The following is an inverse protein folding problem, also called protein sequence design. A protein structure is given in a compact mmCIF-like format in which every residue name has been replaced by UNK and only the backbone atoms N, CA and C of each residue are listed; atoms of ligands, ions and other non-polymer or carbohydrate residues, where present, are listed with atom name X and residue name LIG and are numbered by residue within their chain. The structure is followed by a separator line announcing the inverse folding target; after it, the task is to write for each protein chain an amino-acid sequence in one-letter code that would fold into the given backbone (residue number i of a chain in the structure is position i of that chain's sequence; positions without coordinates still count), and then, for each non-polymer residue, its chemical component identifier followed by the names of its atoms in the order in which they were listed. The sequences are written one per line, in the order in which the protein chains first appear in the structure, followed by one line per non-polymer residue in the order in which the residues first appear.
data_IF_040495321458
#
_entry.id   IF_040495321458
#
_cell.length_a   1.000
_cell.length_b   1.000
_cell.length_c   1.000
_cell.angle_alpha   90.00
_cell.angle_beta   90.00
_cell.angle_gamma   90.00
#
_symmetry.space_group_name_H-M   'P 1'
#
loop_
_entity.id
_entity.type
_entity.pdbx_description
1 polymer ?
#
# COMPACT_ATOMS: atom_id res chain seq x y z
N UNK A 1 2.50 -32.83 0.17
CA UNK A 1 2.72 -31.27 -0.12
C UNK A 1 1.61 -30.66 0.91
N UNK A 2 1.88 -30.29 2.19
CA UNK A 2 1.46 -29.15 2.61
C UNK A 2 1.09 -27.73 2.11
N UNK A 3 2.14 -27.47 1.54
CA UNK A 3 2.49 -25.88 1.27
C UNK A 3 2.86 -25.58 0.12
N UNK A 4 2.70 -24.72 -1.05
CA UNK A 4 2.98 -24.54 -2.38
C UNK A 4 3.54 -23.05 -1.80
N UNK A 5 4.61 -22.53 -1.88
CA UNK A 5 4.83 -21.09 -1.93
C UNK A 5 4.58 -20.39 -3.43
N UNK A 6 4.39 -19.79 -3.58
CA UNK A 6 4.54 -19.37 -5.14
C UNK A 6 5.06 -17.67 -4.91
N UNK A 7 5.88 -17.68 -5.74
CA UNK A 7 6.61 -16.03 -5.75
C UNK A 7 7.28 -15.86 -7.07
N UNK A 8 5.95 -14.81 -7.62
CA UNK A 8 6.00 -14.10 -8.86
C UNK A 8 7.37 -13.58 -9.02
N UNK A 9 8.22 -13.16 -9.44
CA UNK A 9 9.86 -12.53 -10.03
C UNK A 9 9.86 -11.80 -11.06
N UNK A 10 10.58 -10.43 -10.94
CA UNK A 10 10.70 -9.25 -11.91
C UNK A 10 11.84 -8.39 -11.62
N UNK A 11 12.92 -8.72 -12.49
CA UNK A 11 14.60 -8.18 -12.02
C UNK A 11 14.75 -7.80 -10.39
N UNK A 12 14.77 -9.26 -9.85
CA UNK A 12 14.69 -8.73 -8.66
C UNK A 12 15.70 -10.00 -7.60
N UNK A 13 16.79 -10.57 -8.42
CA UNK A 13 17.32 -11.70 -8.04
C UNK A 13 17.91 -11.45 -6.51
N UNK A 14 18.54 -10.45 -5.97
CA UNK A 14 18.97 -10.05 -4.91
C UNK A 14 17.88 -10.78 -3.72
N UNK A 15 16.59 -10.13 -3.86
CA UNK A 15 15.61 -10.21 -2.87
C UNK A 15 14.91 -11.85 -3.37
N UNK A 16 15.31 -12.23 -4.48
CA UNK A 16 14.84 -13.81 -3.92
C UNK A 16 15.87 -14.44 -3.53
N UNK A 17 17.27 -14.19 -3.00
CA UNK A 17 17.99 -14.75 -3.39
C UNK A 17 17.84 -14.55 -1.55
N UNK A 18 17.45 -13.55 -1.05
CA UNK A 18 17.16 -13.24 0.77
C UNK A 18 15.82 -13.91 0.98
N UNK A 19 14.75 -14.11 -0.03
CA UNK A 19 13.50 -14.78 0.55
C UNK A 19 14.18 -16.14 0.48
N UNK A 20 14.61 -16.96 -0.62
CA UNK A 20 15.08 -18.26 -0.60
C UNK A 20 16.16 -18.51 0.81
N UNK A 21 16.76 -17.92 0.85
CA UNK A 21 17.52 -17.80 2.30
C UNK A 21 16.84 -18.15 3.50
N UNK A 22 15.89 -17.40 3.54
CA UNK A 22 14.86 -17.58 4.54
C UNK A 22 14.12 -18.71 4.82
N UNK A 23 13.76 -19.12 3.54
CA UNK A 23 13.08 -20.14 3.86
C UNK A 23 14.09 -21.83 3.92
N UNK A 24 14.92 -21.35 4.19
CA UNK A 24 16.12 -23.03 4.56
C UNK A 24 16.17 -22.75 5.93
N UNK A 25 15.40 -21.69 6.63
CA UNK A 25 15.80 -21.72 8.18
C UNK A 25 14.29 -21.89 8.80
N UNK A 26 13.32 -22.75 7.81
CA UNK A 26 12.16 -23.34 8.18
C UNK A 26 12.06 -24.36 9.01
N UNK A 27 11.20 -24.48 10.22
CA UNK A 27 11.15 -25.72 10.91
C UNK A 27 10.70 -26.31 10.56
N UNK A 28 9.35 -26.21 9.95
CA UNK A 28 8.05 -27.25 8.79
C UNK A 28 8.41 -26.97 7.42
N UNK A 29 9.33 -28.10 7.26
CA UNK A 29 9.69 -28.46 6.15
C UNK A 29 8.91 -29.04 4.52
N UNK A 30 7.42 -30.09 4.96
CA UNK A 30 6.82 -30.11 4.17
C UNK A 30 5.84 -28.76 2.75
N UNK A 31 7.01 -28.35 2.69
CA UNK A 31 6.85 -27.60 1.29
C UNK A 31 7.29 -27.45 -0.06
N UNK A 32 6.71 -26.87 -1.37
CA UNK A 32 7.70 -26.69 -2.34
C UNK A 32 7.64 -25.38 -2.04
N UNK A 33 8.73 -24.73 -2.89
CA UNK A 33 8.31 -22.99 -3.73
C UNK A 33 8.67 -23.22 -5.20
N UNK A 34 7.69 -22.51 -5.32
CA UNK A 34 7.35 -22.14 -7.15
C UNK A 34 7.83 -21.01 -7.19
N UNK A 35 9.02 -20.64 -8.26
CA UNK A 35 9.53 -19.49 -8.39
C UNK A 35 8.90 -19.13 -10.14
N UNK A 36 8.34 -17.63 -10.23
CA UNK A 36 7.58 -17.88 -11.42
C UNK A 36 8.26 -16.35 -11.89
N UNK A 37 9.26 -16.29 -12.95
CA UNK A 37 9.92 -15.19 -13.59
C UNK A 37 9.07 -14.95 -14.53
N UNK A 38 8.60 -13.09 -14.54
CA UNK A 38 7.61 -12.74 -15.36
C UNK A 38 8.43 -12.22 -16.26
N UNK A 39 9.36 -12.36 -17.01
CA UNK A 39 10.14 -11.70 -18.64
C UNK A 39 10.56 -10.73 -17.57
N UNK A 40 12.07 -11.32 -16.89
CA UNK A 40 12.92 -10.19 -16.41
C UNK A 40 14.23 -9.75 -17.60
N UNK A 41 14.94 -8.81 -17.52
CA UNK A 41 16.11 -8.63 -17.84
C UNK A 41 16.91 -8.84 -17.14
N UNK A 42 16.79 -9.27 -15.79
CA UNK A 42 17.88 -9.71 -14.97
C UNK A 42 17.21 -10.89 -14.45
N UNK A 43 17.56 -11.78 -14.41
CA UNK A 43 16.97 -13.37 -14.31
C UNK A 43 17.29 -13.54 -12.81
N UNK A 44 16.70 -14.47 -12.08
CA UNK A 44 16.78 -15.03 -10.96
C UNK A 44 17.40 -16.61 -10.97
N UNK A 45 17.25 -17.02 -12.16
CA UNK A 45 17.79 -18.77 -12.69
C UNK A 45 18.93 -19.30 -11.88
N UNK A 46 20.17 -18.55 -11.69
CA UNK A 46 21.06 -18.62 -10.89
C UNK A 46 21.14 -18.99 -9.22
N UNK A 47 20.31 -17.83 -9.19
CA UNK A 47 20.33 -17.85 -7.49
C UNK A 47 19.34 -18.60 -7.39
N UNK A 48 18.17 -19.52 -8.16
CA UNK A 48 17.38 -20.54 -7.67
C UNK A 48 18.27 -21.76 -8.08
N UNK A 49 18.97 -22.17 -8.67
CA UNK A 49 19.88 -23.25 -9.05
C UNK A 49 20.64 -23.19 -7.81
N UNK A 50 21.04 -22.26 -6.93
CA UNK A 50 21.98 -22.73 -5.58
C UNK A 50 20.81 -23.03 -4.30
N UNK A 51 19.87 -23.01 -4.74
CA UNK A 51 18.92 -23.52 -3.72
C UNK A 51 18.37 -24.70 -3.59
N UNK A 52 18.38 -25.42 -5.11
CA UNK A 52 18.49 -26.52 -5.68
C UNK A 52 18.40 -27.69 -4.34
N UNK A 53 19.38 -27.90 -3.94
CA UNK A 53 19.96 -29.16 -2.68
C UNK A 53 19.31 -28.75 -1.49
N UNK A 54 18.57 -27.76 -1.31
CA UNK A 54 18.29 -27.30 -0.10
C UNK A 54 16.78 -27.24 0.15
N UNK A 55 15.96 -26.56 -0.93
CA UNK A 55 14.75 -26.45 -1.15
C UNK A 55 14.39 -27.67 -2.03
N UNK A 56 13.11 -27.74 -2.06
CA UNK A 56 12.11 -28.28 -3.27
C UNK A 56 11.73 -27.00 -3.87
N UNK A 57 12.80 -26.82 -4.71
CA UNK A 57 12.07 -25.29 -5.73
C UNK A 57 12.12 -25.70 -6.97
N UNK A 58 10.84 -24.88 -7.52
CA UNK A 58 10.70 -25.13 -9.28
C UNK A 58 10.77 -23.97 -9.82
N UNK A 59 11.58 -23.96 -10.81
CA UNK A 59 11.58 -22.35 -11.40
C UNK A 59 11.03 -22.81 -12.82
N UNK A 60 10.45 -21.36 -13.10
CA UNK A 60 9.65 -21.10 -14.23
C UNK A 60 9.66 -19.83 -15.13
N UNK A 61 9.78 -19.74 -16.58
CA UNK A 61 10.13 -18.17 -16.93
C UNK A 61 9.19 -18.37 -18.01
N UNK A 62 8.59 -17.13 -18.33
CA UNK A 62 7.25 -17.08 -18.79
C UNK A 62 7.78 -15.37 -19.53
N UNK A 63 7.06 -15.12 -20.52
CA UNK A 63 6.89 -13.70 -20.82
C UNK A 63 6.08 -12.86 -19.91
N UNK A 64 6.06 -10.94 -19.93
CA UNK A 64 6.03 -10.71 -19.05
C UNK A 64 4.84 -10.12 -19.26
N UNK A 65 3.54 -10.36 -17.90
CA UNK A 65 1.87 -10.25 -17.82
C UNK A 65 1.62 -9.48 -16.32
N UNK A 66 2.68 -9.64 -15.61
CA UNK A 66 2.23 -8.71 -14.53
C UNK A 66 1.78 -9.69 -13.37
N UNK A 67 1.95 -9.58 -12.46
CA UNK A 67 2.15 -10.19 -10.78
C UNK A 67 0.79 -11.61 -10.67
N UNK A 68 -0.56 -10.58 -11.00
CA UNK A 68 -1.34 -11.71 -11.18
C UNK A 68 -1.50 -12.97 -11.60
N UNK A 69 -1.17 -12.83 -13.63
CA UNK A 69 -0.93 -13.85 -14.19
C UNK A 69 -0.06 -15.25 -13.57
N UNK A 70 1.37 -14.63 -13.04
CA UNK A 70 2.29 -14.92 -12.52
C UNK A 70 2.24 -15.63 -11.42
N UNK A 71 1.17 -15.68 -10.41
CA UNK A 71 0.83 -16.02 -9.63
C UNK A 71 -0.05 -17.51 -9.90
N UNK A 72 -1.22 -16.98 -10.92
CA UNK A 72 -1.82 -17.24 -11.36
C UNK A 72 -1.23 -19.35 -11.92
N UNK A 73 0.02 -18.92 -12.55
CA UNK A 73 0.55 -19.90 -13.51
C UNK A 73 1.40 -20.67 -12.16
N UNK A 74 2.07 -20.32 -11.41
CA UNK A 74 2.69 -20.72 -10.20
C UNK A 74 1.68 -21.62 -9.86
N UNK A 75 0.64 -21.35 -9.18
CA UNK A 75 -0.36 -22.10 -8.66
C UNK A 75 -0.85 -23.25 -9.31
N UNK A 76 -1.23 -23.42 -11.23
CA UNK A 76 -1.14 -23.82 -11.48
C UNK A 76 -0.31 -25.11 -12.45
N UNK A 77 1.08 -25.16 -11.40
CA UNK A 77 2.44 -25.71 -11.63
C UNK A 77 2.51 -26.37 -9.91
N UNK A 78 1.98 -26.33 -9.03
CA UNK A 78 2.28 -26.42 -7.63
C UNK A 78 1.13 -27.94 -7.17
N UNK A 79 1.48 -28.15 -6.14
CA UNK A 79 1.00 -29.56 -5.97
C UNK A 79 0.08 -29.99 -4.15
N UNK A 80 0.75 -28.63 -3.32
CA UNK A 80 0.45 -28.09 -2.01
C UNK A 80 -0.89 -28.56 -1.76
N UNK A 81 -1.36 -28.69 -0.80
CA UNK A 81 -3.35 -27.99 -0.37
C UNK A 81 -3.23 -27.05 0.46
N UNK A 82 -2.53 -26.44 0.61
CA UNK A 82 -2.18 -24.82 0.10
C UNK A 82 -1.29 -24.21 -0.22
N UNK A 83 -1.91 -23.04 -1.22
CA UNK A 83 -1.04 -21.77 -1.95
C UNK A 83 -0.74 -20.66 -0.89
N UNK A 84 0.51 -20.91 -1.05
CA UNK A 84 1.24 -19.24 -0.38
C UNK A 84 1.72 -18.41 -1.14
N UNK A 85 0.74 -17.48 -1.03
CA UNK A 85 1.62 -16.19 -2.07
C UNK A 85 2.44 -15.26 -1.51
N UNK A 86 3.57 -14.88 -1.36
CA UNK A 86 4.70 -14.34 -0.89
C UNK A 86 4.80 -13.26 -2.38
N UNK A 87 5.16 -12.45 -2.23
CA UNK A 87 6.18 -11.25 -2.84
C UNK A 87 7.73 -11.62 -2.66
N UNK A 88 7.90 -11.21 -3.84
CA UNK A 88 9.53 -11.53 -4.13
C UNK A 88 10.73 -10.67 -3.15
N UNK A 89 10.27 -9.53 -2.62
CA UNK A 89 10.90 -8.78 -1.88
C UNK A 89 10.20 -8.89 -0.20
N UNK A 90 9.48 -10.15 0.21
CA UNK A 90 9.73 -10.44 1.37
C UNK A 90 10.71 -11.14 2.17
N UNK A 91 10.79 -11.17 2.98
CA UNK A 91 11.63 -11.91 4.43
C UNK A 91 11.02 -12.85 5.17
N UNK A 92 10.97 -14.22 5.03
CA UNK A 92 9.92 -14.79 6.43
C UNK A 92 10.74 -15.44 7.63
N UNK A 93 10.36 -15.12 8.68
CA UNK A 93 11.00 -15.81 10.23
C UNK A 93 10.94 -17.32 9.78
N UNK A 94 11.70 -17.80 10.76
CA UNK A 94 12.43 -19.08 10.93
C UNK A 94 11.10 -19.87 11.08
N UNK A 95 10.00 -19.62 12.31
CA UNK A 95 8.78 -20.47 12.60
C UNK A 95 7.68 -19.82 11.89
N UNK A 96 7.91 -19.06 10.79
CA UNK A 96 6.33 -18.92 9.35
C UNK A 96 5.31 -19.50 9.29
N UNK A 97 6.32 -20.91 8.62
CA UNK A 97 5.00 -22.02 8.53
C UNK A 97 4.95 -22.68 9.60
N UNK A 98 5.55 -23.01 10.71
CA UNK A 98 5.10 -23.60 11.94
C UNK A 98 3.94 -22.51 12.75
N UNK A 99 3.96 -21.45 12.28
CA UNK A 99 2.99 -20.76 12.95
C UNK A 99 1.88 -20.59 12.19
N UNK A 100 1.98 -20.56 11.16
CA UNK A 100 0.47 -21.45 10.22
C UNK A 100 0.21 -22.29 10.39
N UNK A 101 0.47 -23.72 10.54
CA UNK A 101 0.57 -24.88 10.91
C UNK A 101 -0.41 -24.39 12.10
N UNK A 102 0.35 -24.32 12.97
CA UNK A 102 -0.60 -24.06 14.48
C UNK A 102 -2.12 -23.34 14.82
N UNK A 103 -1.72 -22.42 13.61
CA UNK A 103 -2.77 -21.30 13.53
C UNK A 103 -4.07 -21.96 12.99
N UNK A 104 -3.71 -22.99 11.94
CA UNK A 104 -4.91 -23.87 11.24
C UNK A 104 -5.45 -24.99 12.20
N UNK A 105 -4.51 -25.26 12.77
CA UNK A 105 -4.89 -26.59 13.76
C UNK A 105 -5.73 -26.25 14.78
N UNK A 106 -5.08 -25.16 15.44
CA UNK A 106 -6.32 -23.91 16.20
C UNK A 106 -7.73 -23.77 15.93
N UNK A 107 -7.47 -23.15 14.72
CA UNK A 107 -9.17 -22.55 13.85
C UNK A 107 -8.75 -22.73 12.29
N UNK A 108 -9.54 -24.27 12.21
CA UNK A 108 -9.25 -24.33 10.41
C UNK A 108 -10.02 -22.98 9.84
N UNK A 109 -9.68 -22.85 8.69
CA UNK A 109 -9.81 -21.79 7.31
C UNK A 109 -9.41 -22.17 6.27
N UNK A 110 -9.92 -21.62 5.45
CA UNK A 110 -9.70 -21.72 4.00
C UNK A 110 -9.13 -20.62 3.20
N UNK A 111 -8.65 -19.75 3.68
CA UNK A 111 -7.74 -18.23 3.58
C UNK A 111 -7.29 -18.01 4.49
N UNK A 112 -6.24 -17.57 4.86
CA UNK A 112 -5.76 -16.48 5.63
C UNK A 112 -4.61 -15.59 4.92
N UNK A 113 -3.66 -14.69 6.08
CA UNK A 113 -3.19 -13.84 5.52
C UNK A 113 -2.43 -13.07 6.69
N UNK A 114 -1.05 -12.98 6.99
CA UNK A 114 -0.48 -12.33 7.98
C UNK A 114 -0.17 -11.41 8.07
N UNK A 115 0.29 -10.12 9.29
CA UNK A 115 0.70 -9.29 9.20
C UNK A 115 1.89 -8.67 8.36
N UNK A 116 2.48 -7.70 7.92
CA UNK A 116 3.40 -7.19 7.18
C UNK A 116 4.42 -6.28 8.73
N UNK A 117 6.10 -6.63 8.64
CA UNK A 117 6.71 -5.54 9.75
C UNK A 117 7.47 -5.11 9.57
N UNK A 118 8.10 -3.68 9.11
CA UNK A 118 9.31 -3.24 8.76
C UNK A 118 10.52 -3.60 9.82
N UNK A 119 11.86 -4.24 8.93
CA UNK A 119 13.04 -4.54 9.23
C UNK A 119 13.62 -3.11 9.72
N UNK A 120 14.35 -3.59 10.49
CA UNK A 120 15.67 -2.90 11.07
C UNK A 120 16.59 -1.91 10.46
N UNK A 121 16.81 -3.00 9.26
CA UNK A 121 17.61 -2.38 8.39
C UNK A 121 17.07 -1.22 7.54
N UNK A 122 15.92 -1.07 7.67
CA UNK A 122 15.06 0.14 6.76
C UNK A 122 15.77 1.90 6.44
N UNK A 123 15.70 2.12 5.47
CA UNK A 123 16.57 3.23 5.23
C UNK A 123 15.71 4.34 6.20
N UNK A 124 15.98 5.59 6.66
CA UNK A 124 14.66 6.75 6.25
C UNK A 124 13.90 7.09 6.06
N UNK A 125 13.95 6.69 5.04
CA UNK A 125 12.42 6.92 3.63
C UNK A 125 11.56 5.63 3.75
N UNK A 126 12.62 4.76 4.23
CA UNK A 126 11.65 3.43 4.03
C UNK A 126 10.88 2.96 5.69
N UNK A 127 11.44 3.91 6.94
CA UNK A 127 10.33 4.08 8.16
C UNK A 127 9.89 5.63 7.89
N UNK A 128 9.85 6.17 7.22
CA UNK A 128 8.74 7.11 7.22
C UNK A 128 7.43 6.68 5.69
N UNK A 129 7.83 5.73 5.02
CA UNK A 129 6.77 4.95 4.31
C UNK A 129 5.92 4.43 5.34
N UNK A 130 6.37 3.24 6.03
CA UNK A 130 6.49 2.44 6.85
C UNK A 130 5.08 3.48 7.88
N UNK A 131 5.78 4.25 8.24
CA UNK A 131 4.99 5.11 8.95
C UNK A 131 3.73 5.29 8.70
N UNK A 132 4.07 5.93 7.75
CA UNK A 132 2.66 6.63 6.89
C UNK A 132 1.29 5.70 6.28
N UNK A 133 1.87 4.64 6.26
CA UNK A 133 0.98 3.31 5.47
C UNK A 133 -0.17 2.77 7.13
N UNK A 134 0.91 2.92 8.15
CA UNK A 134 0.41 2.20 9.84
C UNK A 134 0.12 3.19 10.63
N UNK A 135 0.53 4.45 10.39
CA UNK A 135 -0.21 5.50 11.38
C UNK A 135 -1.77 5.65 11.47
N UNK A 136 -2.16 5.47 12.60
CA UNK A 136 -3.89 6.10 12.28
C UNK A 136 -4.28 7.16 12.00
N UNK A 137 -3.38 7.96 11.82
CA UNK A 137 -3.50 9.46 11.57
C UNK A 137 -3.90 9.23 9.79
N UNK A 138 -2.98 8.24 9.45
CA UNK A 138 -2.90 8.56 7.78
C UNK A 138 -3.46 7.76 7.01
N UNK A 139 -4.47 6.19 7.99
CA UNK A 139 -4.64 4.89 7.22
C UNK A 139 -5.85 4.56 8.64
N UNK A 140 -6.34 5.34 9.38
CA UNK A 140 -6.91 5.04 10.44
C UNK A 140 -6.94 3.85 11.17
N UNK A 141 -5.71 3.46 10.86
CA UNK A 141 -5.10 1.91 12.03
C UNK A 141 -5.70 0.99 11.21
N UNK A 142 -5.71 0.72 9.97
CA UNK A 142 -6.61 -0.50 9.05
C UNK A 142 -4.83 -0.98 8.62
N UNK A 143 -3.99 -0.56 8.59
CA UNK A 143 -2.83 -1.50 8.67
C UNK A 143 -2.06 -1.62 9.98
N UNK A 144 -1.17 -2.99 9.76
CA UNK A 144 -0.44 -2.84 11.11
C UNK A 144 -1.33 -3.12 12.39
N UNK A 145 -1.96 -2.57 12.62
CA UNK A 145 -2.68 -3.20 14.10
C UNK A 145 -2.87 -5.35 14.28
N UNK A 146 -2.14 -5.04 15.25
CA UNK A 146 -2.56 -6.66 15.24
C UNK A 146 -4.12 -7.12 16.11
N UNK A 147 -5.20 -6.27 15.83
CA UNK A 147 -6.13 -6.30 16.13
C UNK A 147 -6.98 -5.54 14.72
N UNK A 148 -8.10 -6.87 14.58
CA UNK A 148 -8.97 -6.36 13.38
C UNK A 148 -9.95 -5.58 13.95
N UNK A 149 -10.20 -4.54 13.06
CA UNK A 149 -10.77 -3.53 13.55
C UNK A 149 -12.54 -3.81 12.47
N UNK A 150 -12.42 -4.79 11.68
CA UNK A 150 -13.40 -5.03 11.29
C UNK A 150 -13.69 -6.85 11.04
N UNK A 151 -14.73 -7.20 11.37
CA UNK A 151 -15.22 -8.78 11.36
C UNK A 151 -14.11 -9.57 9.85
N UNK A 152 -14.22 -8.67 8.82
CA UNK A 152 -13.53 -9.14 8.06
C UNK A 152 -12.17 -9.09 7.51
N UNK A 153 -11.56 -10.07 7.62
CA UNK A 153 -9.77 -9.64 7.17
C UNK A 153 -9.88 -9.86 5.72
N UNK A 154 -9.08 -9.17 4.98
CA UNK A 154 -8.77 -9.05 3.54
C UNK A 154 -7.32 -9.00 3.19
N UNK A 155 -6.66 -9.94 2.84
CA UNK A 155 -5.56 -11.13 2.46
C UNK A 155 -5.00 -10.24 1.91
N UNK A 156 -3.86 -9.80 1.56
CA UNK A 156 -2.77 -9.59 0.65
C UNK A 156 -1.93 -10.19 0.31
N UNK A 157 -1.42 -10.03 -1.16
CA UNK A 157 -0.54 -10.79 -1.85
C UNK A 157 0.77 -10.85 -1.48
N UNK A 158 0.88 -10.56 -0.85
CA UNK A 158 2.47 -10.52 -0.43
C UNK A 158 2.92 -11.31 1.19
N UNK A 159 1.46 -11.62 1.69
CA UNK A 159 1.29 -12.70 2.51
C UNK A 159 -0.22 -13.56 2.56
N UNK A 160 -0.02 -14.08 2.04
CA UNK A 160 -1.63 -14.58 1.63
C UNK A 160 -1.31 -16.60 1.81
N UNK A 161 -2.34 -17.25 2.02
CA UNK A 161 -2.76 -18.27 2.19
C UNK A 161 -3.73 -18.69 1.64
N UNK A 162 -4.48 -20.01 0.93
CA UNK A 162 -5.45 -20.02 0.50
C UNK A 162 -5.36 -21.46 -0.02
N UNK A 163 -6.55 -22.01 0.42
CA UNK A 163 -6.90 -24.22 0.13
C UNK A 163 -6.76 -23.79 -1.58
N UNK A 164 -5.93 -24.80 -1.72
CA UNK A 164 -5.49 -24.72 -3.72
C UNK A 164 -6.68 -25.06 -4.13
N UNK A 165 -8.04 -26.19 -3.49
CA UNK A 165 -9.18 -26.22 -4.30
C UNK A 165 -9.96 -24.89 -4.52
N UNK A 166 -10.26 -23.93 -3.14
CA UNK A 166 -10.58 -22.87 -3.48
C UNK A 166 -10.24 -21.99 -4.67
N UNK A 167 -9.14 -21.63 -4.40
CA UNK A 167 -8.27 -20.69 -5.13
C UNK A 167 -7.96 -21.22 -6.66
N UNK A 168 -8.30 -22.82 -7.81
CA UNK A 168 -8.80 -22.86 -8.64
C UNK A 168 -10.02 -23.22 -8.74
N UNK A 169 -10.98 -23.01 -8.12
CA UNK A 169 -12.17 -22.53 -8.11
C UNK A 169 -13.09 -20.93 -7.84
N UNK A 170 -12.72 -20.37 -8.04
CA UNK A 170 -12.55 -19.08 -7.55
C UNK A 170 -11.80 -18.14 -9.29
N UNK A 171 -11.07 -19.08 -9.60
CA UNK A 171 -10.02 -18.43 -11.00
C UNK A 171 -9.14 -17.93 -10.76
N UNK A 172 -8.66 -17.93 -9.61
CA UNK A 172 -7.55 -17.35 -9.35
C UNK A 172 -7.34 -15.73 -9.09
N UNK A 173 -6.11 -15.29 -9.05
CA UNK A 173 -6.52 -13.93 -9.54
C UNK A 173 -6.90 -12.92 -10.74
N UNK A 174 -7.98 -12.09 -10.73
CA UNK A 174 -7.92 -11.35 -11.80
C UNK A 174 -7.48 -10.84 -12.95
N UNK A 175 -7.24 -10.53 -14.23
CA UNK A 175 -6.26 -9.62 -14.48
C UNK A 175 -6.15 -8.30 -14.77
N UNK A 176 -6.45 -8.10 -13.44
CA UNK A 176 -6.28 -6.40 -12.55
C UNK A 176 -4.91 -6.06 -12.73
N UNK A 177 -4.73 -4.49 -12.97
CA UNK A 177 -3.47 -4.14 -12.95
C UNK A 177 -2.70 -4.14 -11.27
N UNK A 178 -3.64 -3.52 -10.40
CA UNK A 178 -4.19 -3.50 -8.86
C UNK A 178 -5.20 -3.84 -8.64
N UNK A 179 -5.26 -3.95 -7.47
CA UNK A 179 -6.07 -4.77 -6.38
C UNK A 179 -6.84 -5.77 -6.55
N UNK A 180 -6.14 -6.92 -7.79
CA UNK A 180 -6.26 -7.62 -7.80
C UNK A 180 -6.39 -8.88 -6.37
N UNK A 181 -5.74 -8.56 -5.57
CA UNK A 181 -5.66 -9.38 -4.13
C UNK A 181 -6.97 -8.79 -3.28
N UNK A 182 -7.29 -7.72 -3.31
CA UNK A 182 -8.78 -7.17 -2.53
C UNK A 182 -9.85 -7.84 -3.54
N UNK A 183 -9.56 -7.69 -5.08
CA UNK A 183 -10.64 -8.75 -5.77
C UNK A 183 -10.78 -10.10 -5.63
N UNK A 184 -9.63 -10.67 -5.68
CA UNK A 184 -9.24 -12.39 -4.84
C UNK A 184 -10.26 -12.09 -3.28
N UNK A 185 -9.64 -11.87 -2.75
CA UNK A 185 -10.42 -11.61 -0.96
C UNK A 185 -11.59 -11.06 -0.91
N UNK A 186 -12.42 -10.86 -1.62
CA UNK A 186 -13.94 -10.25 -1.86
C UNK A 186 -14.69 -11.59 -2.55
N UNK A 187 -13.98 -11.65 -3.54
CA UNK A 187 -14.87 -13.31 -3.95
C UNK A 187 -14.56 -14.58 -2.64
N UNK A 188 -13.24 -14.60 -2.00
CA UNK A 188 -13.09 -15.27 -1.33
C UNK A 188 -14.52 -15.26 -0.05
N UNK A 189 -14.74 -13.80 0.37
CA UNK A 189 -15.90 -14.11 0.77
C UNK A 189 -17.14 -14.05 0.22
N UNK A 190 -17.13 -13.87 -1.11
CA UNK A 190 -18.89 -13.56 -1.68
C UNK A 190 -19.14 -14.96 -2.31
N UNK A 191 -17.78 -16.42 -1.87
CA UNK A 191 -17.95 -17.69 -2.16
C UNK A 191 -18.51 -18.55 -0.37
N UNK A 192 -18.65 -17.56 0.79
CA UNK A 192 -18.99 -17.88 2.11
C UNK A 192 -17.67 -18.68 2.81
N UNK A 193 -16.27 -18.91 2.23
CA UNK A 193 -15.08 -19.36 2.50
C UNK A 193 -14.60 -18.67 3.83
N UNK A 194 -13.92 -19.47 4.94
CA UNK A 194 -13.62 -18.78 6.10
C UNK A 194 -12.64 -18.10 5.81
N UNK A 195 -12.61 -16.99 5.94
CA UNK A 195 -10.57 -16.00 6.33
C UNK A 195 -10.16 -15.48 7.68
N UNK A 196 -9.18 -15.38 7.49
CA UNK A 196 -8.96 -15.63 8.97
C UNK A 196 -7.65 -14.34 9.08
N UNK A 197 -7.10 -13.59 9.94
CA UNK A 197 -5.58 -12.67 9.90
C UNK A 197 -4.70 -14.23 11.06
N UNK A 198 -3.77 -14.48 10.21
CA UNK A 198 -3.01 -15.22 11.46
C UNK A 198 -1.86 -14.06 12.10
N UNK A 199 -1.84 -13.36 13.17
CA UNK A 199 -1.07 -12.78 13.58
C UNK A 199 0.76 -13.04 13.80
N UNK A 200 0.87 -14.64 14.04
CA UNK A 200 1.87 -14.82 14.24
C UNK A 200 2.53 -15.35 12.69
N UNK A 201 1.88 -15.60 12.04
CA UNK A 201 2.62 -15.65 10.41
C UNK A 201 2.97 -14.51 9.87
N UNK A 202 3.62 -13.64 10.03
CA UNK A 202 4.25 -12.48 9.97
C UNK A 202 5.53 -12.63 8.68
N UNK A 203 5.26 -11.22 7.87
CA UNK A 203 6.51 -11.77 7.33
C UNK A 203 7.63 -9.68 7.57
N UNK A 204 9.15 -9.92 6.94
CA UNK A 204 9.31 -8.95 7.03
C UNK A 204 9.12 -8.38 5.14
N UNK A 205 8.71 -7.06 4.96
CA UNK A 205 8.22 -6.47 3.95
C UNK A 205 9.20 -5.57 3.44
N UNK A 206 10.01 -5.30 2.47
CA UNK A 206 10.31 -4.22 1.97
C UNK A 206 9.69 -2.64 1.62
N UNK A 207 9.68 -1.59 1.38
CA UNK A 207 9.17 -0.47 1.60
C UNK A 207 9.79 0.40 0.29
N UNK A 208 8.54 0.63 -0.62
CA UNK A 208 9.38 1.28 -1.52
C UNK A 208 10.37 1.99 -1.16
N UNK A 209 11.79 2.08 -1.87
CA UNK A 209 13.14 2.89 -1.46
C UNK A 209 12.77 4.35 -1.76
N UNK A 210 12.05 4.96 -2.32
CA UNK A 210 11.70 6.19 -2.94
C UNK A 210 10.72 6.87 -2.63
N UNK A 211 10.45 8.39 -2.69
CA UNK A 211 9.12 8.74 -2.42
C UNK A 211 7.84 8.68 -3.49
N UNK A 212 8.51 8.77 -4.99
CA UNK A 212 7.99 9.09 -6.69
C UNK A 212 7.45 7.98 -6.54
N UNK A 213 8.48 6.76 -6.50
CA UNK A 213 7.55 5.17 -6.90
C UNK A 213 6.20 4.96 -5.36
N UNK A 214 6.83 5.57 -4.38
CA UNK A 214 5.96 5.36 -2.83
C UNK A 214 4.60 6.01 -3.63
N UNK A 215 4.26 7.68 -4.65
CA UNK A 215 3.38 7.97 -5.10
C UNK A 215 2.56 7.61 -6.09
N UNK A 216 3.01 6.64 -6.68
CA UNK A 216 2.85 6.01 -7.84
C UNK A 216 2.18 4.79 -7.07
N UNK A 217 2.52 4.15 -6.28
CA UNK A 217 1.66 2.94 -5.53
C UNK A 217 0.60 3.37 -5.27
N UNK A 218 0.45 4.54 -4.24
CA UNK A 218 -0.52 4.93 -3.49
C UNK A 218 -1.65 5.66 -4.61
N UNK A 219 -1.31 6.12 -5.62
CA UNK A 219 -2.07 6.71 -6.56
C UNK A 219 -2.80 5.79 -7.17
N UNK A 220 -2.31 4.46 -7.77
CA UNK A 220 -2.95 3.82 -8.34
C UNK A 220 -3.80 2.64 -7.22
N UNK A 221 -3.36 2.80 -5.90
CA UNK A 221 -4.07 2.17 -5.06
C UNK A 221 -5.53 3.17 -5.02
N UNK A 222 -5.87 4.26 -5.10
CA UNK A 222 -6.95 5.06 -5.62
C UNK A 222 -7.76 5.01 -6.17
N UNK A 223 -7.01 4.59 -7.23
CA UNK A 223 -7.48 4.40 -8.64
C UNK A 223 -8.25 2.64 -8.86
N UNK A 224 -8.08 2.05 -8.18
CA UNK A 224 -8.32 0.61 -8.20
C UNK A 224 -9.50 0.37 -6.93
N UNK A 225 -9.32 1.05 -6.19
CA UNK A 225 -10.77 1.33 -5.42
C UNK A 225 -11.86 1.85 -6.24
N UNK A 226 -11.99 2.60 -7.22
CA UNK A 226 -13.06 2.57 -7.92
C UNK A 226 -13.17 1.74 -9.04
N UNK A 227 -12.47 0.94 -9.39
CA UNK A 227 -12.38 -0.32 -9.87
C UNK A 227 -12.77 -1.17 -9.11
N UNK A 228 -12.60 -1.73 -8.69
CA UNK A 228 -13.26 -2.07 -7.24
C UNK A 228 -14.44 -2.74 -6.73
N UNK A 229 -14.83 -0.94 -6.72
CA UNK A 229 -16.31 -0.52 -6.68
C UNK A 229 -17.34 -0.72 -7.58
N UNK A 230 -16.70 -0.72 -8.81
CA UNK A 230 -17.55 -1.01 -10.13
C UNK A 230 -17.79 -2.38 -9.95
N UNK A 231 -16.62 -3.39 -9.94
CA UNK A 231 -17.21 -4.86 -9.90
C UNK A 231 -17.20 -5.54 -8.60
N UNK A 232 -17.47 -5.21 -7.57
CA UNK A 232 -17.75 -5.72 -6.34
C UNK A 232 -18.65 -4.24 -5.92
N UNK A 233 -20.25 -3.92 -6.25
CA UNK A 233 -20.52 -2.97 -5.58
C UNK A 233 -20.61 -3.13 -4.02
N UNK A 234 -20.99 -1.75 -3.10
CA UNK A 234 -20.86 -2.15 -1.69
C UNK A 234 -19.63 -2.36 -1.15
N UNK A 235 -18.57 -2.48 -2.15
CA UNK A 235 -17.32 -2.41 -1.79
C UNK A 235 -16.75 -1.86 -1.08
N UNK A 236 -17.16 -0.80 -1.67
CA UNK A 236 -16.35 1.11 -1.16
C UNK A 236 -17.06 1.53 0.51
N UNK A 237 -16.17 1.51 1.28
CA UNK A 237 -16.41 1.99 2.82
C UNK A 237 -16.40 3.83 2.97
N UNK A 238 -16.42 4.08 3.95
CA UNK A 238 -16.50 5.47 4.18
C UNK A 238 -14.77 6.13 4.66
N UNK A 239 -14.54 4.80 5.32
CA UNK A 239 -12.80 5.56 5.36
C UNK A 239 -11.95 5.38 4.16
N UNK A 240 -12.47 4.95 2.87
CA UNK A 240 -12.16 4.78 1.89
C UNK A 240 -11.91 6.28 1.16
N UNK A 241 -12.71 6.91 1.45
CA UNK A 241 -13.14 8.63 1.36
C UNK A 241 -12.49 9.40 1.49
N UNK A 242 -11.96 9.44 2.64
CA UNK A 242 -10.44 9.91 3.60
C UNK A 242 -10.08 10.68 2.74
N UNK A 243 -9.12 9.66 1.75
CA UNK A 243 -7.77 10.55 1.53
C UNK A 243 -8.38 11.61 0.19
N UNK A 244 -9.72 11.16 -0.48
CA UNK A 244 -10.21 12.20 -1.06
C UNK A 244 -10.15 13.36 -0.53
N UNK A 245 -11.49 13.26 0.76
CA UNK A 245 -11.88 14.45 1.34
C UNK A 245 -10.62 15.58 1.82
N UNK A 246 -9.79 14.65 2.26
CA UNK A 246 -8.52 15.60 2.48
C UNK A 246 -7.58 16.24 1.79
N UNK A 247 -7.29 15.44 0.42
CA UNK A 247 -7.25 16.48 -1.03
C UNK A 247 -8.02 17.41 -1.11
N UNK A 248 -8.77 17.07 -1.05
CA UNK A 248 -9.76 18.69 -1.55
C UNK A 248 -9.54 19.70 -0.70
N UNK A 249 -9.69 19.48 0.93
CA UNK A 249 -9.76 20.29 1.99
C UNK A 249 -8.05 21.00 1.63
N UNK A 250 -7.66 20.18 1.72
CA UNK A 250 -5.84 20.96 1.75
C UNK A 250 -5.44 21.72 0.37
N UNK A 251 -6.17 21.42 -0.60
CA UNK A 251 -6.20 22.21 -1.84
C UNK A 251 -7.10 23.46 -1.45
N UNK A 252 -8.25 23.11 -1.09
CA UNK A 252 -9.12 24.48 -0.89
C UNK A 252 -8.49 25.24 0.58
N UNK A 253 -7.90 24.68 1.26
CA UNK A 253 -7.01 25.29 2.91
C UNK A 253 -5.68 26.13 1.96
N UNK A 254 -5.14 25.96 1.16
CA UNK A 254 -4.02 26.29 -0.02
C UNK A 254 -4.29 27.34 -0.33
N UNK A 255 -5.59 27.27 -1.44
CA UNK A 255 -6.10 28.24 -2.04
C UNK A 255 -6.21 29.56 -1.61
N UNK A 256 -7.39 29.29 -0.30
CA UNK A 256 -8.03 30.07 0.89
C UNK A 256 -6.57 31.19 1.37
N UNK A 257 -5.47 30.35 1.95
CA UNK A 257 -4.62 30.92 2.14
C UNK A 257 -3.91 31.66 1.07
N UNK A 258 -3.73 31.42 -0.02
CA UNK A 258 -3.05 32.28 -1.05
C UNK A 258 -3.89 33.03 -1.39
N UNK A 259 -5.30 33.49 -1.48
CA UNK A 259 -6.33 34.70 -1.38
C UNK A 259 -6.44 35.37 -0.40
N UNK A 260 -6.47 35.12 1.08
CA UNK A 260 -5.73 36.02 2.08
C UNK A 260 -4.95 36.49 1.97
N UNK A 261 -3.62 35.93 1.37
CA UNK A 261 -1.91 36.62 1.74
C UNK A 261 -2.53 37.60 0.24
N UNK A 262 -3.11 37.67 -0.74
CA UNK A 262 -3.30 38.57 -1.77
C UNK A 262 -4.13 39.72 -1.24
N UNK A 263 -4.96 39.44 -0.59
CA UNK A 263 -5.68 40.25 0.23
C UNK A 263 -4.84 41.32 1.12
N UNK A 264 -3.76 40.29 2.26
CA UNK A 264 -2.91 41.24 2.61
C UNK A 264 -2.09 42.06 2.41
N UNK A 265 -1.79 41.94 1.14
CA UNK A 265 -1.08 42.47 -0.12
C UNK A 265 -0.90 43.65 -0.56
N UNK A 266 -2.42 43.43 -1.36
CA UNK A 266 -3.17 45.00 -1.12
C UNK A 266 -3.17 45.75 -0.28
N UNK A 267 -3.81 45.75 0.68
CA UNK A 267 -3.67 46.58 1.85
C UNK A 267 -2.57 46.95 2.36
N UNK A 268 -1.22 46.32 2.25
CA UNK A 268 -0.12 46.80 2.67
C UNK A 268 0.65 47.83 1.26
N UNK A 269 0.54 47.06 0.07
CA UNK A 269 0.50 48.21 -1.33
C UNK A 269 -0.21 49.55 -0.79
N UNK A 270 -1.19 49.50 -0.35
CA UNK A 270 -2.20 50.76 -0.23
C UNK A 270 -1.36 51.67 0.86
N UNK A 271 -1.08 51.24 1.78
CA UNK A 271 -0.59 52.04 2.85
C UNK A 271 0.66 52.36 2.29
N UNK A 272 1.84 52.07 1.42
CA UNK A 272 2.76 51.90 0.82
C UNK A 272 3.08 53.62 0.25
N UNK A 273 1.59 53.69 -0.49
CA UNK A 273 1.15 54.60 -1.43
C UNK A 273 0.76 55.71 -1.23
N UNK A 274 0.40 56.02 0.57
CA UNK A 274 -0.23 56.97 0.92
C UNK A 274 0.52 58.11 1.00
N UNK A 275 0.59 58.92 0.46
CA UNK A 275 1.04 60.59 0.59
C UNK A 275 0.51 61.37 2.14
N UNK A 276 -0.85 60.96 3.06
CA UNK A 276 -1.14 61.17 4.10
C UNK A 276 -1.60 60.60 5.27
N UNK A 277 -0.75 60.30 6.53
CA UNK A 277 -0.79 59.81 7.46
C UNK A 277 -2.75 59.23 7.65
N UNK A 278 -3.55 60.52 7.34
CA UNK A 278 -4.54 60.62 8.44
C UNK A 278 -6.19 59.42 8.06
N UNK A 279 -5.79 58.52 6.86
CA UNK A 279 -6.41 57.62 6.36
C UNK A 279 -6.38 56.41 6.60
N UNK A 280 -5.08 56.02 7.23
CA UNK A 280 -4.57 54.47 7.28
C UNK A 280 -5.50 53.56 7.75
N UNK A 281 -6.26 53.71 8.53
CA UNK A 281 -7.12 52.67 9.25
C UNK A 281 -7.47 51.53 8.54
N UNK A 282 -8.45 51.68 7.18
CA UNK A 282 -8.47 51.07 6.26
C UNK A 282 -7.81 49.72 5.48
N UNK A 283 -6.61 50.49 4.98
CA UNK A 283 -5.33 49.33 4.40
C UNK A 283 -4.94 48.55 5.46
N UNK A 284 -4.58 49.25 6.52
CA UNK A 284 -4.07 48.45 8.39
C UNK A 284 -4.87 47.33 8.65
N UNK A 285 -6.75 47.85 8.11
CA UNK A 285 -7.31 46.67 9.03
C UNK A 285 -7.35 45.43 8.00
N UNK A 286 -7.08 45.83 6.23
CA UNK A 286 -7.13 44.98 5.41
C UNK A 286 -5.81 43.91 5.36
N UNK A 287 -4.75 44.62 5.30
CA UNK A 287 -3.28 43.89 5.67
C UNK A 287 -4.13 43.28 6.41
N UNK A 288 -3.95 43.23 7.97
CA UNK A 288 -4.43 42.26 9.26
C UNK A 288 -5.34 41.31 8.58
N UNK A 289 -6.62 41.44 8.45
CA UNK A 289 -7.71 40.81 8.10
C UNK A 289 -6.95 39.90 7.07
N UNK A 290 -6.23 40.05 6.36
CA UNK A 290 -5.90 39.06 5.28
C UNK A 290 -4.43 37.98 5.69
N UNK A 291 -3.67 38.64 7.22
CA UNK A 291 -2.75 37.54 7.72
C UNK A 291 -3.56 36.65 8.47
N UNK A 292 -4.54 37.25 9.19
CA UNK A 292 -5.42 36.60 10.38
C UNK A 292 -6.30 35.44 9.47
N UNK A 293 -6.46 35.69 8.68
CA UNK A 293 -7.61 34.56 7.71
C UNK A 293 -6.13 33.72 6.86
N UNK A 294 -5.01 34.06 6.23
CA UNK A 294 -4.09 33.04 5.83
C UNK A 294 -3.78 32.29 7.09
N UNK A 295 -3.23 32.88 8.16
CA UNK A 295 -3.36 32.02 9.55
C UNK A 295 -4.17 31.21 9.94
N UNK A 296 -5.61 31.36 10.04
CA UNK A 296 -6.90 30.51 10.12
C UNK A 296 -6.83 29.28 9.17
N UNK A 297 -6.21 29.62 8.21
CA UNK A 297 -6.79 28.47 6.91
C UNK A 297 -5.21 27.69 7.08
N UNK A 298 -4.33 28.26 7.44
CA UNK A 298 -3.18 27.28 7.43
C UNK A 298 -2.97 26.44 8.77
N UNK A 299 -3.79 26.72 10.08
CA UNK A 299 -3.78 26.70 10.89
C UNK A 299 -3.94 24.79 10.69
N UNK A 300 -4.93 24.24 10.66
CA UNK A 300 -4.97 22.44 10.03
C UNK A 300 -4.73 21.97 9.79
N UNK A 301 -3.52 22.47 8.89
CA UNK A 301 -2.53 21.56 7.92
C UNK A 301 -1.38 21.79 8.80
N UNK A 302 -0.98 22.76 9.68
CA UNK A 302 0.21 23.07 10.37
C UNK A 302 -0.02 22.53 11.72
N UNK A 303 -1.03 22.42 12.15
CA UNK A 303 -1.33 21.57 13.12
C UNK A 303 -1.04 19.79 12.86
N UNK A 304 -1.61 19.24 11.82
CA UNK A 304 -1.31 18.21 11.23
C UNK A 304 -0.36 17.88 10.79
N UNK A 305 0.84 18.96 10.51
CA UNK A 305 2.36 18.26 10.53
C UNK A 305 3.16 17.93 11.88
N UNK A 306 2.59 19.10 12.59
CA UNK A 306 2.91 18.57 14.36
C UNK A 306 2.77 17.41 14.60
N UNK A 307 1.31 17.11 14.61
CA UNK A 307 1.33 16.02 15.05
C UNK A 307 1.86 14.59 14.46
N UNK A 308 2.34 14.51 13.13
CA UNK A 308 2.64 13.66 12.59
C UNK A 308 4.03 13.96 12.70
N UNK A 309 4.70 14.99 12.79
CA UNK A 309 6.08 15.23 13.30
C UNK A 309 6.23 14.40 14.57
N UNK A 310 5.54 14.64 15.39
CA UNK A 310 6.24 14.37 16.71
C UNK A 310 5.97 13.05 16.73
N UNK A 311 4.54 12.36 16.81
CA UNK A 311 4.26 10.83 16.33
C UNK A 311 5.64 10.29 16.00
N UNK A 312 5.48 10.71 15.21
CA UNK A 312 6.34 9.35 14.42
C UNK A 312 7.92 9.96 14.78
N UNK A 313 8.64 10.89 15.31
CA UNK A 313 9.79 11.26 15.60
C UNK A 313 9.71 10.49 17.05
N UNK A 314 9.13 10.16 17.90
CA UNK A 314 8.97 9.76 18.99
C UNK A 314 9.27 8.22 18.60
N UNK A 315 8.11 7.47 17.70
CA UNK A 315 8.24 6.27 17.56
C UNK A 315 9.58 5.57 16.80
N UNK A 316 9.98 6.05 15.98
CA UNK A 316 11.58 6.22 15.00
C UNK A 316 12.66 6.93 15.85
N UNK A 317 12.93 7.09 17.26
CA UNK A 317 13.68 8.40 17.88
C UNK A 317 14.30 9.01 17.23
N UNK A 318 14.00 10.02 16.13
CA UNK A 318 14.72 10.34 14.98
C UNK A 318 13.97 11.57 14.45
N UNK A 319 14.07 12.65 14.58
CA UNK A 319 13.28 13.90 14.20
C UNK A 319 13.47 14.12 12.16
N UNK A 320 14.83 13.57 11.84
CA UNK A 320 14.64 13.25 10.44
C UNK A 320 13.81 12.78 10.00
N UNK A 321 13.47 10.93 10.63
CA UNK A 321 12.48 10.61 10.09
C UNK A 321 11.29 10.47 10.71
N UNK A 322 11.19 11.72 11.67
CA UNK A 322 9.47 12.70 11.89
C UNK A 322 9.29 13.61 10.63
N UNK A 323 10.06 14.09 10.20
CA UNK A 323 10.16 15.43 9.46
C UNK A 323 10.04 14.45 7.57
N UNK A 324 10.31 13.68 7.57
CA UNK A 324 10.34 12.70 6.17
C UNK A 324 8.96 12.00 6.44
N UNK A 325 8.28 12.03 7.70
CA UNK A 325 7.37 10.87 7.79
C UNK A 325 5.74 11.97 7.57
N UNK A 326 6.25 13.74 7.36
CA UNK A 326 5.29 14.47 7.44
C UNK A 326 5.15 14.19 5.87
N UNK A 327 6.10 14.90 5.26
CA UNK A 327 6.29 14.57 3.56
C UNK A 327 5.18 13.26 3.07
N UNK A 328 5.83 11.44 3.99
CA UNK A 328 5.47 10.29 2.78
C UNK A 328 3.72 10.92 3.78
N UNK A 329 3.37 11.34 4.50
CA UNK A 329 1.81 11.46 4.61
C UNK A 329 0.89 12.28 4.02
N UNK A 330 1.85 13.02 3.57
CA UNK A 330 0.69 14.07 2.24
C UNK A 330 0.97 13.31 1.21
N UNK A 331 2.03 12.81 0.54
CA UNK A 331 1.77 11.76 -0.39
C UNK A 331 0.82 10.34 -0.39
N UNK A 332 1.09 9.90 0.94
CA UNK A 332 0.36 9.01 0.71
C UNK A 332 -1.57 9.44 0.78
N UNK A 333 -1.84 10.70 1.41
CA UNK A 333 -3.12 11.01 1.27
C UNK A 333 -3.66 11.92 -0.19
N UNK A 334 -2.88 12.55 -0.49
CA UNK A 334 -3.19 13.27 -1.59
C UNK A 334 -2.71 12.35 -2.86
N UNK A 335 -1.90 11.44 -3.25
CA UNK A 335 -1.59 10.15 -4.08
C UNK A 335 -2.68 9.56 -4.27
N UNK A 336 -3.10 8.76 -2.87
CA UNK A 336 -4.36 7.99 -3.06
C UNK A 336 -5.91 8.86 -3.40
N UNK A 337 -6.26 10.38 -2.55
CA UNK A 337 -6.98 11.14 -3.14
C UNK A 337 -7.30 11.59 -4.26
N UNK A 338 -6.05 11.82 -5.13
CA UNK A 338 -6.13 12.07 -6.71
C UNK A 338 -6.42 11.31 -7.73
N UNK A 339 -5.50 10.12 -7.07
CA UNK A 339 -5.94 8.42 -7.89
C UNK A 339 -7.55 8.53 -7.66
N UNK A 340 -8.09 8.33 -6.76
CA UNK A 340 -9.67 8.13 -6.16
C UNK A 340 -10.01 8.92 -7.18
N UNK A 341 -10.33 10.40 -7.15
CA UNK A 341 -10.92 11.55 -7.44
C UNK A 341 -11.02 11.46 -9.42
N UNK A 342 -9.63 11.15 -9.65
CA UNK A 342 -9.51 10.74 -10.93
C UNK A 342 -10.44 9.63 -11.74
N UNK A 343 -10.39 8.57 -10.87
CA UNK A 343 -11.21 7.69 -11.16
C UNK A 343 -12.87 7.53 -11.15
N UNK A 344 -13.20 8.04 -10.57
CA UNK A 344 -14.66 8.25 -9.33
C UNK A 344 -14.82 9.28 -10.39
N UNK A 345 -14.26 10.47 -11.23
CA UNK A 345 -14.62 11.65 -12.40
C UNK A 345 -14.65 10.73 -13.45
N UNK A 346 -13.92 10.15 -13.96
CA UNK A 346 -13.92 9.31 -15.50
C UNK A 346 -15.06 8.38 -15.42
N UNK A 347 -14.92 7.42 -14.31
CA UNK A 347 -15.75 5.97 -14.28
C UNK A 347 -17.45 6.04 -13.79
N UNK A 348 -17.43 7.10 -13.25
CA UNK A 348 -18.98 7.38 -12.12
C UNK A 348 -19.70 8.57 -12.87
N UNK A 349 -18.93 9.88 -13.00
CA UNK A 349 -19.47 10.86 -13.73
C UNK A 349 -19.30 11.13 -15.21
N UNK A 350 -18.03 10.42 -15.72
CA UNK A 350 -18.15 10.77 -17.38
C UNK A 350 -18.71 8.84 -18.11
N UNK A 351 -19.16 8.48 -17.16
CA UNK A 351 -19.59 7.08 -17.75
C UNK A 351 -18.43 5.89 -18.40
N UNK A 352 -17.32 5.94 -18.53
CA UNK A 352 -16.48 5.34 -18.81
C UNK A 352 -16.17 3.46 -18.48
N UNK A 353 -16.67 3.31 -19.13
CA UNK A 353 -16.65 1.35 -18.84
C UNK A 353 -15.43 0.93 -18.57
N UNK A 354 -14.41 1.36 -19.44
CA UNK A 354 -12.93 0.80 -19.21
C UNK A 354 -11.84 1.06 -17.61
N UNK A 355 -11.26 0.06 -17.41
CA UNK A 355 -10.62 0.02 -16.33
C UNK A 355 -9.58 1.20 -16.24
N UNK A 356 -9.39 2.03 -15.81
CA UNK A 356 -8.50 3.02 -15.38
C UNK A 356 -6.90 2.39 -15.14
N UNK A 357 -6.03 1.76 -16.53
CA UNK A 357 -4.93 1.25 -15.50
C UNK A 357 -4.06 2.98 -15.75
N UNK A 358 -3.58 3.04 -14.92
CA UNK A 358 -2.14 4.56 -14.35
C UNK A 358 -1.31 4.92 -14.75
N UNK A 359 -0.86 3.51 -15.63
CA UNK A 359 0.37 3.56 -16.79
C UNK A 359 0.25 1.77 -17.54
N UNK A 360 -0.19 2.47 -18.86
CA UNK A 360 -0.44 1.32 -20.08
C UNK A 360 0.77 0.60 -20.51
N UNK A 361 2.02 1.09 -20.32
CA UNK A 361 3.54 0.19 -20.61
C UNK A 361 4.00 -0.13 -19.03
N UNK A 362 4.09 -1.50 -19.00
CA UNK A 362 5.17 -2.01 -18.64
C UNK A 362 4.70 -1.71 -17.12
N UNK A 363 4.46 -3.09 -17.10
CA UNK A 363 3.92 -3.62 -15.05
C UNK A 363 4.51 -2.76 -13.86
N UNK A 364 5.84 -2.75 -14.20
CA UNK A 364 6.46 -2.43 -13.11
C UNK A 364 7.36 -0.95 -13.21
N UNK A 365 7.08 -0.38 -14.35
CA UNK A 365 8.11 0.69 -14.37
C UNK A 365 6.72 1.79 -13.72
#
# INVERSE_FOLDING_TARGET
MKYSLIIPVFNRPEEVEELLQSLTWQTFTDMEVVVVEDGSSIPCEDVVKRYAGKLDVKYFKKPNSGPGPSRNYGAAHSQGEFLIILDSDVVVPPGYLAAVEDELKQSPCDAFGGPDRAHESFTPVQKAINYSMTSFFTTGGIRGGRKQMDRKFYPRSFNMGIRAGLYHQLGGFSPMRFGEDIDLSLRIYESGARCRLFPEAWVWHKRRTDLKKFFKQVHNSGIARINLMKRHPGSLKPVHLLPALFTVATFALLALTAASLAVAAIGGLSLATMEKPGCATGPVCTTFAGILGASVFLAPLAAFCLLILTDSSLRNRSLHIGALSVKASFIQLIGYGTGFLRAWWLRCVRGRDEELQAFKHNFYQ
#
